data_IF_971658458390
#
_entry.id   IF_971658458390
#
_cell.length_a   1.000
_cell.length_b   1.000
_cell.length_c   1.000
_cell.angle_alpha   90.00
_cell.angle_beta   90.00
_cell.angle_gamma   90.00
#
_symmetry.space_group_name_H-M   'P 1'
#
loop_
_entity.id
_entity.type
_entity.pdbx_description
1 polymer ?
#
# COMPACT_ATOMS: atom_id res chain seq x y z
N UNK A 1 68.66 61.88 -8.35
CA UNK A 1 68.47 60.67 -8.60
C UNK A 1 66.86 59.93 -7.97
N UNK A 2 65.53 59.56 -8.03
CA UNK A 2 64.51 59.62 -8.00
C UNK A 2 64.06 57.84 -7.81
N UNK A 3 63.29 57.79 -6.98
CA UNK A 3 61.98 56.79 -7.02
C UNK A 3 62.64 55.19 -6.23
N UNK A 4 61.77 54.70 -5.53
CA UNK A 4 60.80 54.45 -5.16
C UNK A 4 60.81 53.53 -4.50
N UNK A 5 59.75 53.22 -3.47
CA UNK A 5 59.04 52.11 -2.18
C UNK A 5 58.08 51.88 -1.96
N UNK A 6 57.18 52.41 -2.70
CA UNK A 6 55.67 52.97 -2.55
C UNK A 6 54.69 51.88 -3.19
N UNK A 7 55.13 50.34 -3.00
CA UNK A 7 53.88 49.99 -3.17
C UNK A 7 53.64 48.71 -2.69
N UNK A 8 53.29 48.21 -1.48
CA UNK A 8 53.38 47.45 -0.63
C UNK A 8 52.00 47.74 -0.11
N UNK A 9 51.03 47.77 -0.34
CA UNK A 9 49.17 48.46 0.01
C UNK A 9 48.63 48.76 -1.46
N UNK A 10 47.64 47.92 -1.90
CA UNK A 10 46.65 47.09 -1.22
C UNK A 10 46.25 45.94 -2.46
N UNK A 11 46.90 44.76 -1.93
CA UNK A 11 46.34 43.90 -2.43
C UNK A 11 46.13 42.14 -1.27
N UNK A 12 45.28 42.53 -0.11
CA UNK A 12 44.84 41.30 0.74
C UNK A 12 43.58 42.08 0.85
N UNK A 13 42.36 41.06 0.93
CA UNK A 13 40.97 41.09 1.13
C UNK A 13 40.21 41.31 0.33
N UNK A 14 40.30 40.63 -1.00
CA UNK A 14 39.19 40.67 -2.28
C UNK A 14 38.71 39.07 -2.29
N UNK A 15 39.47 38.45 -1.74
CA UNK A 15 38.54 36.71 -1.44
C UNK A 15 37.48 36.34 -0.14
N UNK A 16 36.96 37.31 0.47
CA UNK A 16 36.52 37.35 2.02
C UNK A 16 35.15 37.00 1.69
N UNK A 17 34.49 36.81 0.70
CA UNK A 17 32.83 36.48 0.36
C UNK A 17 32.44 34.75 0.96
N UNK A 18 33.37 33.56 -0.06
CA UNK A 18 33.09 32.34 -0.44
C UNK A 18 34.28 31.74 0.85
N UNK A 19 35.22 32.00 1.25
CA UNK A 19 35.88 31.17 2.20
C UNK A 19 35.50 31.82 3.54
N UNK A 20 35.08 33.07 4.23
CA UNK A 20 34.53 32.93 5.29
C UNK A 20 33.18 32.40 5.71
N UNK A 21 31.74 32.37 4.87
CA UNK A 21 30.95 31.20 4.98
C UNK A 21 31.10 30.24 4.94
N UNK A 22 32.03 29.40 4.19
CA UNK A 22 32.71 28.07 4.33
C UNK A 22 33.04 27.77 5.83
N UNK A 23 34.16 28.68 5.97
CA UNK A 23 34.73 28.16 7.37
C UNK A 23 32.96 28.31 8.99
N UNK A 24 32.42 29.30 8.36
CA UNK A 24 31.50 29.61 9.72
C UNK A 24 30.56 28.61 9.91
N UNK A 25 30.29 27.67 8.29
CA UNK A 25 29.31 26.76 8.59
C UNK A 25 29.85 25.45 8.07
N UNK A 26 31.19 25.60 7.82
CA UNK A 26 31.87 23.95 8.04
C UNK A 26 31.88 22.83 9.21
N UNK A 27 31.64 23.21 10.33
CA UNK A 27 31.17 22.50 11.34
C UNK A 27 29.71 21.99 11.42
N UNK A 28 28.65 23.36 11.22
CA UNK A 28 27.06 22.59 10.70
C UNK A 28 27.22 21.55 9.49
N UNK A 29 28.32 21.39 8.59
CA UNK A 29 28.31 20.64 7.74
C UNK A 29 28.55 19.57 8.37
N UNK A 30 29.57 19.24 9.00
CA UNK A 30 30.05 18.28 9.24
C UNK A 30 29.22 17.55 10.26
N UNK A 31 28.45 18.19 11.32
CA UNK A 31 27.73 17.69 11.99
C UNK A 31 26.67 17.46 11.37
N UNK A 32 25.68 17.87 10.15
CA UNK A 32 25.02 17.34 9.53
C UNK A 32 25.25 16.05 8.91
N UNK A 33 26.16 16.10 8.11
CA UNK A 33 26.73 15.01 7.64
C UNK A 33 26.78 13.74 7.63
N UNK A 34 27.64 14.04 9.41
CA UNK A 34 27.89 12.80 10.46
C UNK A 34 25.97 12.36 10.86
N UNK A 35 25.37 13.20 11.05
CA UNK A 35 24.51 12.83 11.71
C UNK A 35 23.28 11.54 10.62
N UNK A 36 23.15 12.53 9.55
CA UNK A 36 22.82 11.47 7.78
C UNK A 36 23.81 10.37 8.22
N UNK A 37 24.64 9.79 7.81
CA UNK A 37 25.43 8.63 8.02
C UNK A 37 25.18 7.89 9.24
N UNK A 38 24.65 8.96 10.61
CA UNK A 38 24.37 7.83 11.66
C UNK A 38 22.78 7.37 11.26
N UNK A 39 22.04 7.83 10.60
CA UNK A 39 20.27 7.72 10.47
C UNK A 39 20.69 6.77 9.27
N UNK A 40 21.57 6.75 8.51
CA UNK A 40 21.12 5.88 7.14
C UNK A 40 22.20 4.39 7.84
N UNK A 41 23.04 4.45 8.82
CA UNK A 41 23.54 3.14 9.40
C UNK A 41 22.50 2.85 10.35
N UNK A 42 21.84 3.24 10.89
CA UNK A 42 20.94 3.31 11.91
C UNK A 42 19.52 2.08 10.78
N UNK A 43 18.96 2.72 9.79
CA UNK A 43 17.65 2.49 9.07
C UNK A 43 18.79 0.89 8.61
N UNK A 44 19.94 0.88 7.43
CA UNK A 44 20.32 0.05 7.40
C UNK A 44 20.40 -1.30 8.69
N UNK A 45 21.08 -1.12 9.99
CA UNK A 45 21.14 -2.16 10.59
C UNK A 45 19.90 -2.62 11.17
N UNK A 46 18.90 -1.99 11.46
CA UNK A 46 17.56 -2.23 11.79
C UNK A 46 17.29 -3.40 10.51
N UNK A 47 17.27 -2.69 9.08
CA UNK A 47 16.86 -3.66 8.41
C UNK A 47 17.59 -5.17 8.08
N UNK A 48 18.92 -5.29 8.18
CA UNK A 48 19.34 -6.43 8.47
C UNK A 48 19.52 -7.16 9.48
N UNK A 49 19.22 -6.95 10.58
CA UNK A 49 19.71 -7.11 11.76
C UNK A 49 18.30 -7.64 12.76
N UNK A 50 17.24 -7.19 12.32
CA UNK A 50 15.45 -7.08 12.82
C UNK A 50 14.62 -7.14 11.36
N UNK A 51 14.60 -6.62 10.62
CA UNK A 51 13.38 -6.98 9.32
C UNK A 51 13.70 -7.61 8.79
N UNK A 52 14.75 -8.14 8.24
CA UNK A 52 15.15 -9.27 7.40
C UNK A 52 14.93 -10.83 8.14
N UNK A 53 14.81 -10.88 9.27
CA UNK A 53 15.51 -12.35 9.68
C UNK A 53 13.54 -12.41 10.37
N UNK A 54 12.84 -11.08 10.83
CA UNK A 54 11.48 -11.38 11.43
C UNK A 54 10.67 -11.68 10.26
N UNK A 55 11.31 -10.90 8.56
CA UNK A 55 10.27 -11.82 7.45
C UNK A 55 10.78 -12.74 7.19
N UNK A 56 11.95 -13.30 7.77
CA UNK A 56 12.09 -14.92 6.99
C UNK A 56 11.50 -15.76 7.78
N UNK A 57 11.43 -15.71 9.02
CA UNK A 57 10.79 -16.27 10.66
C UNK A 57 8.94 -16.63 10.04
N UNK A 58 8.08 -15.01 9.36
CA UNK A 58 7.03 -15.06 9.22
C UNK A 58 6.62 -15.72 8.11
N UNK A 59 7.37 -16.25 7.75
CA UNK A 59 7.59 -16.83 6.53
C UNK A 59 7.14 -18.19 6.84
N UNK A 60 7.87 -18.88 7.91
CA UNK A 60 7.53 -20.31 8.18
C UNK A 60 6.50 -20.40 9.24
N UNK A 61 6.00 -19.76 9.98
CA UNK A 61 5.19 -19.74 10.63
C UNK A 61 3.78 -19.71 10.23
N UNK A 62 3.34 -18.55 8.93
CA UNK A 62 1.68 -18.80 8.77
C UNK A 62 1.61 -20.11 7.23
N UNK A 63 2.45 -20.30 7.40
CA UNK A 63 2.15 -21.58 6.14
C UNK A 63 1.29 -22.77 7.02
N UNK A 64 1.41 -23.56 8.27
CA UNK A 64 0.37 -23.98 8.76
C UNK A 64 -0.88 -23.49 8.98
N UNK A 65 -1.13 -22.39 9.62
CA UNK A 65 -2.18 -21.54 9.22
C UNK A 65 -2.61 -21.32 7.78
N UNK A 66 -2.12 -21.04 7.30
CA UNK A 66 -2.57 -21.07 5.47
C UNK A 66 -2.75 -22.39 5.08
N UNK A 67 -2.82 -23.33 5.24
CA UNK A 67 -2.64 -24.87 4.93
C UNK A 67 -3.89 -25.58 5.25
N UNK A 68 -4.73 -25.02 6.65
CA UNK A 68 -5.66 -25.42 6.87
C UNK A 68 -6.81 -24.85 6.55
N UNK A 69 -6.19 -22.96 6.40
CA UNK A 69 -6.98 -21.97 6.04
C UNK A 69 -7.70 -22.47 4.24
N UNK A 70 -6.86 -22.99 3.51
CA UNK A 70 -7.35 -23.54 2.46
C UNK A 70 -7.78 -24.72 1.83
N UNK A 71 -7.41 -25.70 3.06
CA UNK A 71 -8.23 -26.77 2.92
C UNK A 71 -9.68 -26.49 3.32
N UNK A 72 -10.34 -25.32 3.79
CA UNK A 72 -11.87 -25.00 4.08
C UNK A 72 -11.82 -25.36 5.68
N UNK A 73 -10.76 -24.68 6.45
CA UNK A 73 -10.55 -24.72 7.87
C UNK A 73 -12.51 -24.98 8.25
N UNK A 74 -12.74 -25.82 9.22
CA UNK A 74 -14.04 -25.60 9.77
C UNK A 74 -14.15 -25.63 11.41
N UNK A 75 -12.93 -25.74 11.75
CA UNK A 75 -12.18 -26.16 13.13
C UNK A 75 -11.62 -24.50 14.04
N UNK A 76 -10.76 -23.86 13.38
CA UNK A 76 -11.14 -22.32 13.56
C UNK A 76 -9.99 -22.40 14.09
N UNK A 77 -8.80 -23.25 13.80
CA UNK A 77 -7.73 -23.47 13.91
C UNK A 77 -6.57 -22.33 13.00
N UNK A 78 -7.14 -22.02 11.59
CA UNK A 78 -6.09 -21.29 10.83
C UNK A 78 -6.31 -20.10 11.25
N UNK A 79 -7.25 -19.34 11.96
CA UNK A 79 -7.47 -17.81 12.87
C UNK A 79 -6.81 -17.94 14.23
N UNK A 80 -7.27 -18.90 15.37
CA UNK A 80 -6.62 -19.11 16.48
C UNK A 80 -5.37 -20.02 16.71
N UNK A 81 -5.32 -20.49 15.66
CA UNK A 81 -4.01 -21.76 16.16
C UNK A 81 -3.99 -22.88 16.94
N UNK A 82 -3.46 -23.48 17.31
CA UNK A 82 -3.74 -24.55 18.15
C UNK A 82 -2.53 -25.10 19.06
N UNK A 83 -2.45 -25.72 20.22
CA UNK A 83 -0.84 -26.08 20.71
C UNK A 83 0.17 -26.33 20.08
N UNK A 84 0.06 -26.52 17.94
CA UNK A 84 1.32 -26.93 17.36
C UNK A 84 1.34 -25.90 16.37
N UNK A 85 1.03 -24.86 16.33
CA UNK A 85 1.40 -23.48 15.73
C UNK A 85 0.67 -22.31 16.05
N UNK A 86 0.86 -21.35 15.37
CA UNK A 86 0.29 -19.74 15.52
C UNK A 86 -1.01 -19.42 14.69
N UNK A 87 -2.67 -19.18 14.88
CA UNK A 87 -2.69 -18.84 14.37
C UNK A 87 -2.73 -17.58 13.80
N UNK A 88 -3.85 -16.93 12.15
CA UNK A 88 -3.47 -16.01 11.69
C UNK A 88 -3.98 -14.36 12.67
N UNK A 89 -4.34 -14.95 13.54
CA UNK A 89 -4.77 -13.40 14.43
C UNK A 89 -3.50 -13.02 15.27
N UNK A 90 -2.83 -14.02 15.84
CA UNK A 90 -1.62 -14.02 16.28
C UNK A 90 -0.41 -13.37 15.61
N UNK A 91 0.30 -14.31 14.14
CA UNK A 91 0.73 -14.23 13.14
C UNK A 91 0.35 -12.47 12.63
N UNK A 92 -0.53 -12.38 12.28
CA UNK A 92 -0.80 -10.79 11.97
C UNK A 92 -0.25 -9.76 13.05
N UNK A 93 -0.54 -9.74 14.21
CA UNK A 93 0.37 -9.26 15.65
C UNK A 93 1.46 -9.07 15.64
N UNK A 94 2.11 -10.21 15.73
CA UNK A 94 3.76 -10.83 15.88
C UNK A 94 4.47 -10.65 14.61
N UNK A 95 4.05 -10.44 13.29
CA UNK A 95 4.65 -10.37 12.71
C UNK A 95 3.91 -9.23 11.44
N UNK A 96 3.60 -8.33 12.17
CA UNK A 96 3.17 -6.39 11.28
C UNK A 96 4.62 -6.08 10.36
N UNK A 97 3.88 -5.74 9.22
CA UNK A 97 4.90 -5.17 8.33
C UNK A 97 5.75 -6.31 7.67
N UNK A 98 5.93 -7.81 7.69
CA UNK A 98 6.49 -9.01 6.86
C UNK A 98 5.55 -9.50 5.70
N UNK A 99 5.16 -10.07 4.91
CA UNK A 99 4.90 -11.03 4.21
C UNK A 99 4.39 -12.05 5.22
N UNK A 100 4.43 -13.01 5.95
CA UNK A 100 3.61 -13.39 6.82
C UNK A 100 2.89 -12.81 7.65
N UNK A 101 3.00 -11.75 7.95
CA UNK A 101 2.09 -10.14 8.63
C UNK A 101 0.67 -10.37 7.89
N UNK A 102 0.82 -10.14 6.78
CA UNK A 102 0.38 -9.31 5.44
C UNK A 102 -0.69 -10.43 5.11
N UNK A 103 -0.06 -11.51 4.70
CA UNK A 103 -0.87 -12.99 4.33
C UNK A 103 -1.96 -13.19 5.70
N UNK A 104 -1.34 -13.41 7.26
CA UNK A 104 -2.40 -13.18 8.01
C UNK A 104 -3.12 -12.11 8.35
N UNK A 105 -2.66 -11.29 8.09
CA UNK A 105 -4.22 -9.85 8.13
C UNK A 105 -5.01 -10.04 6.90
N UNK A 106 -4.22 -10.98 5.89
CA UNK A 106 -5.76 -10.96 4.63
C UNK A 106 -6.36 -12.15 5.12
N UNK A 107 -6.06 -13.46 5.74
CA UNK A 107 -6.89 -14.40 5.94
C UNK A 107 -7.48 -13.57 7.43
N UNK A 108 -7.22 -12.94 8.09
CA UNK A 108 -8.20 -12.36 9.41
C UNK A 108 -9.03 -11.61 8.88
N UNK A 109 -9.39 -10.82 8.14
CA UNK A 109 -9.55 -10.16 6.85
C UNK A 109 -10.61 -10.75 5.79
N UNK A 110 -10.81 -11.95 5.18
CA UNK A 110 -11.55 -12.70 5.06
C UNK A 110 -12.48 -13.30 5.66
N UNK A 111 -11.87 -13.97 7.32
CA UNK A 111 -12.67 -14.59 8.20
C UNK A 111 -13.85 -13.24 8.85
N UNK A 112 -13.50 -12.27 8.39
CA UNK A 112 -14.03 -11.53 9.66
C UNK A 112 -15.11 -10.80 8.62
N UNK A 113 -15.02 -10.82 7.64
CA UNK A 113 -15.84 -10.55 6.23
C UNK A 113 -16.94 -11.65 5.99
N UNK A 114 -16.68 -13.00 6.37
CA UNK A 114 -17.62 -14.18 6.58
C UNK A 114 -18.45 -13.75 7.45
N UNK A 115 -17.84 -13.65 8.57
CA UNK A 115 -18.47 -13.14 9.64
C UNK A 115 -19.35 -12.09 9.92
N UNK A 116 -19.47 -11.38 9.12
CA UNK A 116 -20.00 -9.50 8.56
C UNK A 116 -19.51 -8.92 9.65
N UNK A 117 -18.58 -9.24 10.36
CA UNK A 117 -17.64 -7.71 10.87
C UNK A 117 -16.90 -7.27 10.10
N UNK A 118 -17.14 -6.39 9.34
CA UNK A 118 -17.15 -5.26 8.62
C UNK A 118 -16.10 -4.46 8.62
N UNK A 119 -16.03 -3.70 10.28
CA UNK A 119 -15.34 -2.52 10.57
C UNK A 119 -13.97 -3.62 11.37
N UNK A 120 -14.26 -4.69 11.75
CA UNK A 120 -12.79 -5.52 11.68
C UNK A 120 -11.86 -6.22 11.21
N UNK A 121 -12.76 -6.34 9.58
CA UNK A 121 -12.17 -6.71 8.12
C UNK A 121 -11.46 -5.75 7.80
N UNK A 122 -12.19 -4.27 7.81
CA UNK A 122 -11.22 -2.89 7.45
C UNK A 122 -9.95 -2.92 8.25
N UNK A 123 -9.87 -2.99 9.60
CA UNK A 123 -8.79 -3.06 10.52
C UNK A 123 -7.90 -4.06 10.11
N UNK A 124 -7.80 -5.61 9.87
CA UNK A 124 -6.82 -5.94 9.34
C UNK A 124 -6.56 -5.84 7.54
N UNK A 125 -7.48 -5.16 7.09
CA UNK A 125 -7.24 -4.84 5.40
C UNK A 125 -6.61 -3.49 5.61
N UNK A 126 -6.63 -2.79 6.24
CA UNK A 126 -5.35 -1.14 6.51
C UNK A 126 -4.04 -2.33 7.12
N UNK A 127 -3.56 -3.17 7.19
CA UNK A 127 -2.56 -3.69 7.48
C UNK A 127 -1.94 -4.53 6.52
N UNK A 128 -2.49 -5.15 5.06
CA UNK A 128 -2.47 -5.23 4.16
C UNK A 128 -1.38 -4.42 3.01
N UNK A 129 -0.26 -4.38 3.31
CA UNK A 129 0.81 -3.77 2.10
C UNK A 129 1.02 -4.43 0.93
N UNK A 130 0.56 -5.37 0.42
CA UNK A 130 0.87 -6.38 -0.27
C UNK A 130 1.87 -5.73 -1.93
N UNK A 131 3.18 -5.36 -2.05
CA UNK A 131 3.73 -5.04 -3.15
C UNK A 131 3.24 -5.90 -4.14
N UNK A 132 2.88 -7.06 -4.60
CA UNK A 132 2.49 -7.67 -5.44
C UNK A 132 1.01 -7.13 -6.20
N UNK A 133 1.39 -6.39 -7.13
CA UNK A 133 0.11 -5.34 -7.78
C UNK A 133 -1.24 -6.23 -7.98
N UNK A 134 -1.31 -7.33 -8.26
CA UNK A 134 -2.57 -8.27 -8.07
C UNK A 134 -3.16 -7.68 -6.78
N UNK A 135 -3.00 -8.41 -5.94
CA UNK A 135 -3.11 -8.89 -4.52
C UNK A 135 -3.61 -7.43 -3.48
N UNK A 136 -2.38 -6.65 -3.97
CA UNK A 136 -2.60 -4.96 -3.19
C UNK A 136 -4.20 -4.59 -4.20
N UNK A 137 -4.16 -4.98 -5.38
CA UNK A 137 -5.48 -4.13 -6.13
C UNK A 137 -6.82 -5.23 -5.91
N UNK A 138 -6.61 -6.26 -5.07
CA UNK A 138 -7.91 -6.75 -4.76
C UNK A 138 -7.94 -6.43 -3.25
N UNK A 139 -7.32 -6.10 -2.65
CA UNK A 139 -7.18 -5.23 -1.01
C UNK A 139 -7.97 -4.50 -1.01
N UNK A 140 -7.56 -3.55 -1.88
CA UNK A 140 -8.46 -2.19 -2.08
C UNK A 140 -10.27 -2.44 -2.49
N UNK A 141 -10.19 -3.88 -3.23
CA UNK A 141 -11.49 -4.28 -3.77
C UNK A 141 -12.54 -4.79 -2.42
N UNK A 142 -11.61 -5.07 -1.55
CA UNK A 142 -11.97 -6.01 -0.38
C UNK A 142 -12.42 -4.60 0.19
N UNK A 143 -12.16 -3.84 0.91
CA UNK A 143 -12.10 -2.49 1.36
C UNK A 143 -13.32 -1.77 0.88
N UNK A 144 -13.50 -1.79 -0.86
CA UNK A 144 -14.54 -1.30 -1.37
C UNK A 144 -15.96 -2.25 -0.67
N UNK A 145 -15.57 -3.83 -1.03
CA UNK A 145 -16.93 -4.42 -0.30
C UNK A 145 -17.30 -4.11 1.08
N UNK A 146 -15.99 -4.29 1.73
CA UNK A 146 -16.75 -3.67 3.09
C UNK A 146 -17.62 -2.64 3.13
N UNK A 147 -17.00 -1.23 3.02
CA UNK A 147 -18.30 -0.62 2.38
C UNK A 147 -19.34 -0.50 1.84
N UNK A 148 -19.78 -1.75 0.80
CA UNK A 148 -20.82 -1.60 0.40
C UNK A 148 -21.51 -2.70 1.57
N UNK A 149 -21.25 -3.14 2.23
CA UNK A 149 -22.03 -3.66 3.11
C UNK A 149 -22.21 -3.17 4.10
N UNK A 150 -21.53 -2.36 4.94
CA UNK A 150 -22.47 -0.95 5.75
C UNK A 150 -22.72 -0.02 5.28
N UNK A 151 -22.90 -0.34 4.07
CA UNK A 151 -23.84 0.74 3.44
C UNK A 151 -23.59 2.46 3.11
N UNK A 152 -22.02 2.21 3.60
CA UNK A 152 -21.38 3.50 3.26
C UNK A 152 -21.09 3.43 1.57
N UNK A 153 -21.38 3.67 0.62
CA UNK A 153 -21.98 3.79 -0.83
C UNK A 153 -20.26 4.70 -1.47
N UNK A 154 -20.17 5.72 -0.49
CA UNK A 154 -19.67 7.17 -1.05
C UNK A 154 -17.99 6.35 -1.14
N UNK A 155 -17.54 5.50 0.02
CA UNK A 155 -16.24 5.12 0.56
C UNK A 155 -15.95 4.30 -0.43
N UNK A 156 -16.94 2.91 -0.89
CA UNK A 156 -16.76 1.99 -1.24
C UNK A 156 -16.59 2.09 -2.45
N UNK A 157 -17.77 3.45 -3.22
CA UNK A 157 -16.89 3.57 -4.96
C UNK A 157 -15.63 4.50 -4.75
N UNK A 158 -14.77 5.07 -4.13
CA UNK A 158 -13.59 5.25 -4.03
C UNK A 158 -12.54 4.22 -3.73
N UNK A 159 -12.72 3.62 -2.73
CA UNK A 159 -12.21 2.15 -3.21
C UNK A 159 -11.96 1.58 -4.53
N UNK A 160 -12.99 1.27 -4.77
CA UNK A 160 -13.60 0.73 -6.41
C UNK A 160 -12.56 1.49 -7.57
N UNK A 161 -12.29 2.75 -7.48
CA UNK A 161 -12.06 3.41 -8.59
C UNK A 161 -10.62 3.50 -8.48
N UNK A 162 -10.44 3.34 -6.95
CA UNK A 162 -8.88 3.70 -6.62
C UNK A 162 -7.97 2.26 -7.20
N UNK A 163 -8.76 0.88 -6.91
CA UNK A 163 -8.64 -0.51 -7.18
C UNK A 163 -8.25 -0.32 -8.82
N UNK A 164 -9.48 0.19 -9.55
CA UNK A 164 -9.36 -0.17 -11.00
C UNK A 164 -7.96 1.11 -11.82
N UNK A 165 -7.59 1.83 -10.94
CA UNK A 165 -6.37 2.93 -11.39
C UNK A 165 -5.57 2.57 -10.80
N UNK A 166 -4.86 1.82 -10.30
CA UNK A 166 -4.08 0.97 -9.36
C UNK A 166 -2.97 0.72 -10.09
N UNK A 167 -3.56 0.02 -11.27
CA UNK A 167 -2.33 -0.61 -12.32
C UNK A 167 -3.59 -0.99 -13.64
N UNK A 168 -3.69 -0.86 -14.67
CA UNK A 168 -4.49 -1.28 -15.26
C UNK A 168 -4.10 -2.42 -16.37
N UNK A 169 -4.90 -3.75 -16.29
CA UNK A 169 -4.87 -4.87 -16.85
C UNK A 169 -6.12 -5.49 -17.22
N UNK A 170 -6.44 -6.70 -17.70
CA UNK A 170 -7.76 -6.73 -18.40
C UNK A 170 -8.18 -7.79 -17.31
N UNK A 171 -8.09 -8.41 -15.66
CA UNK A 171 -8.28 -8.95 -14.75
C UNK A 171 -8.97 -7.98 -13.74
N UNK A 172 -8.07 -6.99 -13.48
CA UNK A 172 -8.99 -6.26 -12.05
C UNK A 172 -9.33 -4.66 -12.41
N UNK A 173 -8.69 -4.16 -13.32
CA UNK A 173 -9.22 -2.98 -13.75
C UNK A 173 -10.99 -3.06 -14.02
N UNK A 174 -11.46 -3.83 -15.59
CA UNK A 174 -13.03 -4.22 -15.40
C UNK A 174 -13.51 -4.55 -14.47
N UNK A 175 -13.19 -5.35 -13.53
CA UNK A 175 -13.79 -5.77 -12.54
C UNK A 175 -13.86 -4.49 -11.16
N UNK A 176 -13.44 -4.57 -11.34
CA UNK A 176 -13.02 -2.65 -10.12
C UNK A 176 -14.37 -1.76 -10.98
N UNK A 177 -14.23 -1.74 -12.08
CA UNK A 177 -14.64 -0.50 -12.97
C UNK A 177 -16.68 -1.21 -13.06
N UNK A 178 -16.56 -2.66 -12.87
CA UNK A 178 -17.85 -2.92 -13.33
C UNK A 178 -18.60 -2.74 -11.59
N UNK A 179 -17.83 -2.57 -10.73
CA UNK A 179 -18.42 -2.47 -8.94
C UNK A 179 -18.51 -1.58 -9.24
N UNK A 180 -17.88 -0.69 -9.11
CA UNK A 180 -17.95 1.03 -8.98
C UNK A 180 -19.30 1.45 -9.76
N UNK A 181 -19.52 0.71 -10.76
CA UNK A 181 -20.63 1.04 -11.38
C UNK A 181 -21.59 0.64 -10.94
N UNK A 182 -21.90 -0.86 -10.65
CA UNK A 182 -23.16 -0.80 -9.44
C UNK A 182 -22.85 -0.32 -8.49
N UNK A 183 -22.07 0.20 -7.43
CA UNK A 183 -22.27 1.06 -6.64
C UNK A 183 -22.83 2.53 -7.02
N UNK A 184 -22.34 3.11 -8.42
CA UNK A 184 -23.20 4.27 -8.60
C UNK A 184 -24.59 4.36 -9.15
N UNK A 185 -24.98 3.15 -9.75
CA UNK A 185 -26.63 2.39 -9.63
C UNK A 185 -27.50 2.78 -8.28
N UNK A 186 -26.80 2.40 -7.22
CA UNK A 186 -27.28 2.23 -6.16
C UNK A 186 -27.28 3.62 -5.55
N UNK A 187 -26.35 4.48 -5.77
CA UNK A 187 -26.36 5.73 -5.69
C UNK A 187 -27.33 6.80 -6.42
N UNK A 188 -28.47 5.80 -7.63
CA UNK A 188 -29.36 6.80 -8.67
C UNK A 188 -27.71 7.47 -9.77
N UNK A 189 -26.46 7.33 -8.97
CA UNK A 189 -26.03 8.21 -10.25
C UNK A 189 -25.59 7.30 -11.46
N UNK A 190 -26.51 7.66 -12.37
CA UNK A 190 -27.00 6.53 -13.89
C UNK A 190 -25.66 7.57 -14.33
N UNK A 191 -24.93 8.58 -15.12
CA UNK A 191 -24.13 9.06 -15.28
C UNK A 191 -23.21 8.60 -15.01
N UNK A 192 -22.46 8.63 -13.93
CA UNK A 192 -20.90 7.80 -13.27
C UNK A 192 -21.44 6.37 -13.95
N UNK A 193 -21.95 5.98 -13.77
CA UNK A 193 -22.56 4.39 -13.66
C UNK A 193 -22.16 4.10 -15.32
N UNK A 194 -22.71 4.63 -16.57
CA UNK A 194 -22.72 4.73 -17.87
C UNK A 194 -21.23 4.54 -18.08
N UNK A 195 -20.16 5.82 -17.33
CA UNK A 195 -18.97 6.35 -18.05
C UNK A 195 -18.44 4.90 -17.26
N UNK A 196 -18.12 4.14 -16.63
CA UNK A 196 -17.33 3.52 -15.99
C UNK A 196 -18.08 1.86 -16.52
N UNK A 197 -19.20 1.56 -17.33
CA UNK A 197 -19.39 0.84 -18.17
C UNK A 197 -19.00 0.63 -19.61
N UNK A 198 -19.14 1.95 -20.02
CA UNK A 198 -18.71 2.66 -21.35
C UNK A 198 -17.33 2.23 -21.50
N UNK A 199 -16.56 2.50 -20.22
CA UNK A 199 -14.80 2.23 -20.32
C UNK A 199 -14.61 0.80 -20.46
N UNK A 200 -15.60 -0.16 -19.68
CA UNK A 200 -15.37 -1.64 -19.67
C UNK A 200 -15.61 -2.15 -21.21
N UNK A 201 -16.95 -1.50 -21.55
CA UNK A 201 -16.87 -1.85 -23.15
C UNK A 201 -16.11 -1.32 -24.53
N UNK A 202 -15.08 -0.22 -24.10
CA UNK A 202 -14.53 0.57 -24.82
C UNK A 202 -12.94 -0.02 -25.15
N UNK A 203 -12.45 -0.08 -23.65
CA UNK A 203 -10.94 -0.33 -23.29
C UNK A 203 -10.47 -1.94 -23.20
N UNK A 204 -11.69 -2.75 -22.12
CA UNK A 204 -11.16 -3.82 -21.85
C UNK A 204 -12.43 -5.23 -22.41
N UNK A 205 -12.93 -4.67 -23.69
CA UNK A 205 -13.33 -5.48 -24.72
C UNK A 205 -13.63 -7.33 -24.60
N UNK A 206 -11.99 -7.90 -24.12
CA UNK A 206 -11.62 -8.95 -23.98
C UNK A 206 -12.00 -9.51 -23.03
N UNK A 207 -12.55 -8.63 -21.37
CA UNK A 207 -12.49 -9.05 -20.05
C UNK A 207 -13.79 -9.71 -20.45
N UNK A 208 -13.99 -10.77 -18.95
CA UNK A 208 -15.39 -10.96 -18.52
C UNK A 208 -16.03 -10.57 -18.70
N UNK A 209 -16.20 -9.44 -17.76
CA UNK A 209 -17.34 -7.89 -17.55
C UNK A 209 -17.37 -7.43 -18.75
N UNK A 210 -16.81 -7.26 -20.06
CA UNK A 210 -17.55 -6.76 -20.97
C UNK A 210 -18.24 -7.61 -21.67
N UNK A 211 -18.56 -8.87 -21.67
CA UNK A 211 -19.07 -10.30 -21.89
C UNK A 211 -20.81 -9.76 -21.87
N UNK A 212 -21.26 -9.67 -20.74
CA UNK A 212 -22.78 -8.84 -20.45
C UNK A 212 -22.47 -7.31 -20.25
N UNK A 213 -22.14 -6.53 -20.56
CA UNK A 213 -21.64 -4.85 -20.13
C UNK A 213 -22.93 -4.19 -20.74
N UNK A 214 -23.34 -4.63 -21.72
CA UNK A 214 -24.29 -4.08 -22.36
C UNK A 214 -25.77 -4.18 -21.85
N UNK A 215 -25.94 -5.04 -20.99
CA UNK A 215 -27.13 -5.84 -20.40
C UNK A 215 -27.19 -4.20 -18.69
N UNK A 216 -25.82 -3.39 -18.30
CA UNK A 216 -25.85 -3.03 -17.85
C UNK A 216 -26.15 -1.57 -17.89
N UNK A 217 -25.16 -1.17 -19.33
CA UNK A 217 -25.64 -0.04 -19.92
C UNK A 217 -27.07 0.65 -20.22
N UNK A 218 -27.92 -0.37 -20.59
CA UNK A 218 -29.13 -0.41 -21.19
C UNK A 218 -30.46 -0.36 -19.84
N UNK A 219 -29.71 -0.41 -18.66
CA UNK A 219 -30.21 -0.46 -17.39
C UNK A 219 -30.16 0.82 -16.97
N UNK A 220 -28.88 1.76 -17.22
CA UNK A 220 -28.65 3.22 -16.84
C UNK A 220 -28.67 4.31 -17.66
N UNK A 221 -29.17 3.95 -18.78
CA UNK A 221 -29.58 4.93 -19.94
C UNK A 221 -31.17 5.01 -20.50
#
# INVERSE_FOLDING_TARGET
MAKNDNIKTEAKDELTGTESFFDKYKNYFFIGGGAIVVIVLGIFGYQKFVSEPKAIESQEVYWNAFYDYQEGDTTGAAYDGTENYDGFESIAEDYDGTPGGEIANYGMATHLMEDGDWDGALEYLDNCDFEDVMLGTLVLGMKGDCYVEKGELDQAVEYFEEAAEREANEFTTPMFLKKAGLVYEEQDNYEAATKSYEKIKKEWSASKEAADIDKYLARVQ
#
